data_IF_156310909022
#
_entry.id   IF_156310909022
#
_cell.length_a   1.000
_cell.length_b   1.000
_cell.length_c   1.000
_cell.angle_alpha   90.00
_cell.angle_beta   90.00
_cell.angle_gamma   90.00
#
_symmetry.space_group_name_H-M   'P 1'
#
loop_
_entity.id
_entity.type
_entity.pdbx_description
1 polymer ?
#
# COMPACT_ATOMS: atom_id res chain seq x y z
N UNK A 1 -15.10 -3.19 4.96
CA UNK A 1 -15.81 -1.88 5.69
C UNK A 1 -17.08 -1.53 5.58
N UNK A 2 -18.30 -1.67 6.46
CA UNK A 2 -20.07 -1.55 6.38
C UNK A 2 -19.61 -0.42 5.27
N UNK A 3 -19.03 1.37 5.59
CA UNK A 3 -19.30 2.46 4.89
C UNK A 3 -18.97 2.09 3.71
N UNK A 4 -17.63 1.83 3.27
CA UNK A 4 -17.24 1.42 2.08
C UNK A 4 -18.04 0.39 1.16
N UNK A 5 -18.36 -0.65 2.19
CA UNK A 5 -19.23 -1.66 0.82
C UNK A 5 -20.45 -1.44 0.53
N UNK A 6 -21.31 -0.41 1.54
CA UNK A 6 -22.66 -0.51 1.38
C UNK A 6 -22.97 1.57 1.00
N UNK A 7 -21.98 1.95 0.99
CA UNK A 7 -22.41 3.57 0.78
C UNK A 7 -21.07 3.92 -0.45
N UNK A 8 -20.19 3.86 -0.10
CA UNK A 8 -18.99 5.03 -1.01
C UNK A 8 -18.91 4.12 -2.50
N UNK A 9 -18.78 2.12 -2.37
CA UNK A 9 -18.46 1.68 -3.76
C UNK A 9 -19.96 2.12 -4.42
N UNK A 10 -21.03 1.78 -3.91
CA UNK A 10 -22.16 2.04 -4.54
C UNK A 10 -22.22 3.72 -5.43
N UNK A 11 -21.83 4.41 -4.90
CA UNK A 11 -21.81 6.00 -5.16
C UNK A 11 -21.16 5.79 -6.64
N UNK A 12 -19.29 5.77 -6.09
CA UNK A 12 -18.54 5.88 -7.06
C UNK A 12 -19.01 5.05 -8.32
N UNK A 13 -19.37 3.63 -8.35
CA UNK A 13 -20.34 3.09 -9.35
C UNK A 13 -20.82 3.79 -10.28
N UNK A 14 -21.95 4.65 -9.54
CA UNK A 14 -22.96 5.18 -10.44
C UNK A 14 -22.27 6.49 -10.97
N UNK A 15 -21.34 7.19 -9.98
CA UNK A 15 -20.41 8.12 -10.43
C UNK A 15 -20.03 7.89 -12.06
N UNK A 16 -18.81 6.71 -12.22
CA UNK A 16 -18.44 6.16 -12.94
C UNK A 16 -18.74 6.39 -14.04
N UNK A 17 -20.47 5.57 -14.15
CA UNK A 17 -21.26 5.36 -14.91
C UNK A 17 -21.54 6.34 -15.59
N UNK A 18 -22.52 7.37 -14.96
CA UNK A 18 -22.52 8.55 -15.15
C UNK A 18 -21.37 9.53 -16.32
N UNK A 19 -20.12 8.94 -15.73
CA UNK A 19 -19.53 10.22 -16.17
C UNK A 19 -18.34 9.35 -17.20
N UNK A 20 -18.38 7.96 -17.47
CA UNK A 20 -18.06 7.57 -18.97
C UNK A 20 -19.15 7.80 -19.97
N UNK A 21 -20.54 7.69 -19.46
CA UNK A 21 -21.60 8.00 -20.78
C UNK A 21 -21.64 9.22 -21.22
N UNK A 22 -21.18 10.30 -19.92
CA UNK A 22 -21.05 11.68 -20.70
C UNK A 22 -20.11 11.84 -21.38
N UNK A 23 -18.93 10.63 -21.11
CA UNK A 23 -17.35 11.27 -22.01
C UNK A 23 -16.83 12.23 -21.24
N UNK A 24 -17.20 12.72 -19.94
CA UNK A 24 -16.25 13.03 -19.20
C UNK A 24 -14.63 12.20 -18.92
N UNK A 25 -15.17 10.76 -18.86
CA UNK A 25 -13.75 9.95 -18.94
C UNK A 25 -13.97 8.65 -20.00
N UNK A 26 -13.29 8.67 -20.65
CA UNK A 26 -12.15 8.04 -21.22
C UNK A 26 -12.18 6.33 -20.84
N UNK A 27 -13.23 5.87 -20.99
CA UNK A 27 -12.77 4.44 -20.71
C UNK A 27 -13.30 3.18 -21.77
N UNK A 28 -12.36 3.11 -22.38
CA UNK A 28 -12.57 1.93 -23.78
C UNK A 28 -12.98 0.67 -23.26
N UNK A 29 -14.14 0.10 -23.55
CA UNK A 29 -14.53 -0.87 -23.41
C UNK A 29 -15.30 -1.22 -22.03
N UNK A 30 -15.48 -0.38 -21.11
CA UNK A 30 -16.44 0.25 -19.95
C UNK A 30 -17.71 -0.83 -19.97
N UNK A 31 -18.37 -0.24 -21.09
CA UNK A 31 -19.68 -0.70 -21.31
C UNK A 31 -19.65 -2.20 -21.91
N UNK A 32 -18.96 -2.88 -22.25
CA UNK A 32 -18.47 -3.82 -23.00
C UNK A 32 -18.13 -4.87 -22.81
N UNK A 33 -17.29 -5.23 -21.75
CA UNK A 33 -16.94 -6.40 -20.74
C UNK A 33 -16.86 -5.96 -19.31
N UNK A 34 -17.71 -6.63 -18.42
CA UNK A 34 -17.46 -6.74 -17.20
C UNK A 34 -16.24 -6.97 -16.42
N UNK A 35 -15.35 -7.50 -16.90
CA UNK A 35 -14.33 -7.67 -16.22
C UNK A 35 -13.28 -6.29 -16.45
N UNK A 36 -13.25 -5.85 -17.64
CA UNK A 36 -12.71 -4.65 -17.74
C UNK A 36 -13.48 -3.34 -17.21
N UNK A 37 -14.96 -3.80 -17.07
CA UNK A 37 -15.30 -2.58 -15.78
C UNK A 37 -14.79 -2.88 -14.30
N UNK A 38 -14.90 -3.95 -14.22
CA UNK A 38 -14.57 -4.55 -12.28
C UNK A 38 -12.93 -4.21 -12.51
N UNK A 39 -12.02 -3.98 -13.82
CA UNK A 39 -10.61 -3.16 -13.02
C UNK A 39 -10.96 -1.53 -12.95
N UNK A 40 -11.37 -1.34 -13.74
CA UNK A 40 -12.32 0.71 -13.40
C UNK A 40 -12.51 0.89 -12.43
N UNK A 41 -13.23 -0.75 -11.48
CA UNK A 41 -14.22 0.00 -10.72
C UNK A 41 -13.83 -0.31 -9.18
N UNK A 42 -11.98 -0.67 -9.35
CA UNK A 42 -11.37 -1.59 -8.39
C UNK A 42 -10.32 -0.14 -7.88
N UNK A 43 -11.55 0.96 -6.36
CA UNK A 43 -10.74 1.81 -5.83
C UNK A 43 -11.35 1.03 -4.96
N UNK A 44 -10.09 1.26 -3.90
CA UNK A 44 -9.72 1.16 -2.50
C UNK A 44 -9.76 2.57 -1.69
N UNK A 45 -10.87 2.41 -1.26
CA UNK A 45 -11.04 3.76 -0.17
C UNK A 45 -10.15 3.44 1.19
N UNK A 46 -9.10 4.66 1.53
CA UNK A 46 -8.46 4.65 2.09
C UNK A 46 -9.00 5.74 3.08
N UNK A 47 -9.50 5.29 4.87
CA UNK A 47 -9.91 6.38 5.36
C UNK A 47 -8.37 7.08 6.52
N UNK A 48 -8.51 8.10 6.93
CA UNK A 48 -7.70 8.63 7.49
C UNK A 48 -6.81 7.58 8.55
N UNK A 49 -5.42 7.62 8.54
CA UNK A 49 -4.59 7.28 9.07
C UNK A 49 -4.50 6.57 10.72
N UNK A 50 -5.18 5.72 11.01
CA UNK A 50 -5.50 5.51 12.57
C UNK A 50 -4.14 5.79 13.56
N UNK A 51 -4.71 6.81 14.29
CA UNK A 51 -4.12 7.49 15.08
C UNK A 51 -3.22 6.64 16.05
N UNK A 52 -1.61 7.11 15.67
CA UNK A 52 -0.79 5.81 16.43
C UNK A 52 -0.59 6.49 18.35
N UNK A 53 -0.50 5.64 19.25
CA UNK A 53 -1.06 5.97 20.77
C UNK A 53 1.25 5.81 20.89
N UNK A 54 1.45 4.80 20.85
CA UNK A 54 3.02 4.51 20.49
C UNK A 54 3.31 4.12 19.27
N UNK A 55 4.17 5.06 18.68
CA UNK A 55 4.47 4.64 17.16
C UNK A 55 5.60 3.46 17.19
N UNK A 56 6.21 3.42 18.35
CA UNK A 56 7.74 2.40 18.37
C UNK A 56 6.69 0.49 18.26
N UNK A 57 5.90 0.78 19.06
CA UNK A 57 5.24 -0.55 19.40
C UNK A 57 4.04 -0.95 17.97
N UNK A 58 3.23 -0.26 17.56
CA UNK A 58 2.80 -0.45 16.02
C UNK A 58 3.87 -0.16 14.71
N UNK A 59 4.96 -0.18 14.79
CA UNK A 59 6.06 -0.59 13.61
C UNK A 59 6.13 -1.61 13.70
N UNK A 60 6.81 -2.36 14.97
CA UNK A 60 6.73 -3.28 15.35
C UNK A 60 6.12 -4.39 15.09
N UNK A 61 4.62 -4.24 15.24
CA UNK A 61 3.50 -5.11 14.91
C UNK A 61 3.69 -4.92 13.60
N UNK A 62 3.77 -3.66 12.82
CA UNK A 62 3.62 -3.61 11.04
C UNK A 62 4.59 -4.79 11.27
N UNK A 63 5.98 -4.85 11.53
CA UNK A 63 7.03 -5.77 11.00
C UNK A 63 6.41 -7.07 11.05
N UNK A 64 6.23 -7.53 12.22
CA UNK A 64 5.70 -8.82 12.53
C UNK A 64 4.17 -9.11 11.50
N UNK A 65 3.44 -8.95 11.61
CA UNK A 65 2.64 -8.96 10.31
C UNK A 65 3.15 -9.28 9.14
N UNK A 66 3.97 -8.58 8.24
CA UNK A 66 4.56 -8.63 7.28
C UNK A 66 5.49 -9.99 7.28
N UNK A 67 6.42 -10.20 8.40
CA UNK A 67 7.22 -11.61 8.33
C UNK A 67 5.93 -12.67 8.63
N UNK A 68 4.78 -12.32 9.24
CA UNK A 68 3.96 -13.89 9.42
C UNK A 68 3.10 -13.59 7.80
N UNK A 69 3.66 -12.74 7.04
CA UNK A 69 2.83 -12.82 5.65
C UNK A 69 1.15 -12.59 6.02
N UNK A 70 0.67 -11.72 7.18
CA UNK A 70 -0.52 -11.66 6.95
C UNK A 70 -0.75 -10.35 6.66
N UNK A 71 -0.24 -9.67 6.11
CA UNK A 71 -0.44 -8.34 5.64
C UNK A 71 0.28 -8.12 4.45
N UNK A 72 0.19 -7.24 3.51
CA UNK A 72 1.08 -6.71 2.27
C UNK A 72 1.86 -5.42 2.58
N UNK A 73 2.83 -5.39 1.70
CA UNK A 73 3.70 -4.20 1.72
C UNK A 73 2.63 -3.10 1.50
N UNK A 74 1.54 -3.47 0.82
CA UNK A 74 1.13 -2.54 -0.05
C UNK A 74 0.03 -1.70 0.86
N UNK A 75 -0.52 -2.89 1.58
CA UNK A 75 -1.75 -2.82 3.24
C UNK A 75 -1.32 -2.11 4.25
N UNK A 76 0.56 -2.38 4.43
CA UNK A 76 0.90 -1.75 5.31
C UNK A 76 1.48 -0.07 5.19
N UNK A 77 1.71 0.09 3.60
CA UNK A 77 2.31 1.44 3.89
C UNK A 77 0.85 2.33 3.78
N UNK A 78 -0.40 1.72 3.11
CA UNK A 78 -1.56 2.17 2.87
C UNK A 78 -2.04 2.75 4.63
N UNK A 79 -2.14 1.85 5.75
CA UNK A 79 -2.16 1.84 6.61
C UNK A 79 -1.42 3.12 7.54
N UNK A 80 -0.35 3.02 7.30
CA UNK A 80 0.55 4.07 8.40
C UNK A 80 0.48 5.58 7.41
N UNK A 81 0.56 5.55 5.90
CA UNK A 81 0.97 6.75 6.05
C UNK A 81 -0.23 7.36 4.59
N UNK A 82 -1.43 6.33 4.13
CA UNK A 82 -1.82 6.59 2.98
C UNK A 82 -1.54 6.57 1.64
N UNK A 83 -0.18 6.54 1.69
CA UNK A 83 0.61 6.20 0.29
C UNK A 83 0.55 4.99 -0.32
N UNK A 84 1.11 5.43 -1.06
CA UNK A 84 1.49 4.27 -2.67
C UNK A 84 2.89 3.40 -2.09
N UNK A 85 2.87 1.81 -1.88
CA UNK A 85 4.31 1.65 -1.78
C UNK A 85 5.08 1.44 -3.05
N UNK A 86 4.62 1.03 -3.92
CA UNK A 86 5.42 0.94 -5.31
C UNK A 86 6.19 2.81 -5.78
N UNK A 87 5.68 3.63 -5.35
CA UNK A 87 6.16 4.95 -5.02
C UNK A 87 7.21 5.11 -4.40
N UNK A 88 7.10 4.64 -3.06
CA UNK A 88 7.91 4.40 -1.93
C UNK A 88 9.22 3.72 -2.09
N UNK A 89 8.93 2.87 -2.41
CA UNK A 89 10.40 1.79 -3.47
C UNK A 89 10.79 2.66 -3.95
N UNK A 90 10.52 2.75 -5.52
CA UNK A 90 10.57 3.49 -6.50
C UNK A 90 12.09 4.48 -5.84
N UNK A 91 11.13 5.47 -4.60
CA UNK A 91 11.83 6.69 -4.06
C UNK A 91 13.12 5.69 -3.14
N UNK A 92 12.76 4.76 -2.36
CA UNK A 92 13.80 4.44 -1.34
C UNK A 92 15.16 3.59 -2.53
N UNK A 93 14.99 3.40 -3.32
CA UNK A 93 16.05 2.76 -4.86
C UNK A 93 16.79 3.82 -4.41
N UNK A 94 16.28 4.90 -5.39
CA UNK A 94 17.13 5.99 -5.61
C UNK A 94 17.76 6.48 -4.29
N UNK A 95 17.23 6.92 -3.02
CA UNK A 95 18.25 7.09 -1.94
C UNK A 95 18.93 6.61 -1.36
N UNK A 96 18.60 5.09 -1.66
CA UNK A 96 19.57 4.08 -1.07
C UNK A 96 20.82 4.56 -1.79
N UNK A 97 21.07 4.22 -3.00
CA UNK A 97 21.82 4.10 -4.38
C UNK A 97 22.89 5.69 -3.97
N UNK A 98 21.87 6.54 -3.68
CA UNK A 98 22.78 8.21 -3.82
C UNK A 98 23.43 8.36 -2.16
N UNK A 99 22.90 7.30 -1.26
CA UNK A 99 23.46 7.65 -0.04
C UNK A 99 24.42 6.73 -0.38
N UNK A 100 24.77 5.37 -0.93
CA UNK A 100 26.27 4.76 -1.66
C UNK A 100 27.06 5.29 -2.22
N UNK A 101 26.71 6.21 -3.23
CA UNK A 101 27.31 6.62 -3.79
C UNK A 101 28.35 8.04 -3.11
N UNK A 102 27.19 8.84 -1.75
CA UNK A 102 27.80 9.82 -1.18
C UNK A 102 28.66 9.14 -0.20
N UNK A 103 28.29 7.79 0.08
CA UNK A 103 28.93 7.02 1.15
C UNK A 103 29.06 6.60 2.74
N UNK A 104 27.48 7.28 3.16
CA UNK A 104 26.89 7.41 3.58
C UNK A 104 26.26 6.03 4.27
N UNK A 105 26.26 4.93 3.15
CA UNK A 105 26.29 3.53 3.61
C UNK A 105 26.81 2.45 2.90
N UNK A 106 27.48 1.75 3.88
CA UNK A 106 28.49 0.06 2.99
C UNK A 106 27.44 -0.74 2.86
N UNK A 107 27.54 -1.41 1.73
CA UNK A 107 26.83 -2.98 0.90
C UNK A 107 26.17 -3.35 2.56
N UNK A 108 25.45 -4.09 2.62
CA UNK A 108 24.83 -4.73 3.64
C UNK A 108 25.52 -4.93 4.50
N UNK A 109 25.00 -4.80 6.01
CA UNK A 109 24.90 -5.18 7.38
C UNK A 109 24.05 -7.07 6.98
N UNK A 110 24.55 -7.71 6.75
CA UNK A 110 23.83 -8.95 6.26
C UNK A 110 24.01 -9.46 7.54
N UNK A 111 24.92 -9.51 8.38
CA UNK A 111 25.51 -10.01 9.90
C UNK A 111 24.89 -9.18 11.12
N UNK A 112 24.22 -9.55 11.74
CA UNK A 112 23.51 -9.81 13.11
C UNK A 112 22.59 -10.20 13.12
N UNK A 113 22.14 -11.54 13.74
CA UNK A 113 21.17 -11.85 13.90
C UNK A 113 20.81 -13.64 14.13
N UNK A 114 21.72 -13.99 14.58
CA UNK A 114 22.01 -15.88 14.27
C UNK A 114 23.21 -16.05 15.39
N UNK A 115 23.25 -15.20 16.28
CA UNK A 115 24.58 -15.59 17.72
C UNK A 115 23.73 -15.56 18.80
N UNK A 116 22.95 -16.52 19.41
CA UNK A 116 22.76 -16.58 21.19
C UNK A 116 21.78 -17.46 21.58
N UNK A 117 21.21 -18.44 20.72
CA UNK A 117 20.74 -19.76 21.84
C UNK A 117 21.25 -20.88 21.74
N UNK A 118 22.87 -20.88 22.43
CA UNK A 118 23.11 -22.68 22.82
C UNK A 118 22.36 -22.46 24.31
N UNK A 119 21.62 -23.37 23.82
CA UNK A 119 21.18 -23.90 25.62
C UNK A 119 22.46 -24.79 25.99
N UNK A 120 22.82 -24.54 27.29
CA UNK A 120 23.01 -25.08 28.24
C UNK A 120 22.35 -25.75 29.55
#
# INVERSE_FOLDING_TARGET
>A
MWLTDNFLKPVYEVWMWEAVSSGRIAAPGFFADPGLRAAYLGAMFVGPSKGQIDEKKEVEAAKLRLDTHLTTLEQETVAMNGGDWEKNHMQQVKERKKQMDDGLINEPDLEDNNNGNTIE
#
